data_IF_580081500553
#
_entry.id   IF_580081500553
#
_cell.length_a   1.000
_cell.length_b   1.000
_cell.length_c   1.000
_cell.angle_alpha   90.00
_cell.angle_beta   90.00
_cell.angle_gamma   90.00
#
_symmetry.space_group_name_H-M   'P 1'
#
loop_
_entity.id
_entity.type
_entity.pdbx_description
1 polymer ?
#
# COMPACT_ATOMS: atom_id res chain seq x y z
N UNK A 1 26.90 12.20 -7.82
CA UNK A 1 25.43 13.19 -7.33
C UNK A 1 24.43 12.26 -7.16
N UNK A 2 24.15 11.48 -7.64
CA UNK A 2 23.19 10.42 -7.77
C UNK A 2 23.12 9.63 -6.17
N UNK A 3 24.42 9.14 -6.11
CA UNK A 3 24.67 7.65 -5.36
C UNK A 3 24.44 8.68 -4.11
N UNK A 4 25.18 9.41 -3.16
CA UNK A 4 24.72 10.63 -2.12
C UNK A 4 23.56 10.68 -1.86
N UNK A 5 22.78 10.80 -2.78
CA UNK A 5 21.32 11.27 -2.72
C UNK A 5 20.61 10.13 -2.60
N UNK A 6 21.03 8.91 -3.16
CA UNK A 6 20.29 7.65 -2.80
C UNK A 6 20.36 6.95 -1.97
N UNK A 7 21.77 7.16 -1.06
CA UNK A 7 22.24 6.55 -0.09
C UNK A 7 21.73 6.81 1.26
N UNK A 8 21.27 8.76 1.14
CA UNK A 8 20.81 9.34 2.18
C UNK A 8 19.10 8.99 2.09
N UNK A 9 18.16 8.84 0.93
CA UNK A 9 16.94 8.11 0.65
C UNK A 9 16.95 6.79 0.95
N UNK A 10 17.67 5.73 0.76
CA UNK A 10 17.58 4.29 1.57
C UNK A 10 18.01 4.55 2.99
N UNK A 11 18.99 5.29 3.71
CA UNK A 11 18.46 5.56 5.35
C UNK A 11 17.64 5.94 5.76
N UNK A 12 16.92 7.14 5.18
CA UNK A 12 15.54 7.36 5.96
C UNK A 12 14.86 6.32 5.47
N UNK A 13 14.46 5.66 4.45
CA UNK A 13 13.41 4.83 4.50
C UNK A 13 13.96 3.62 5.26
N UNK A 14 14.70 2.86 5.32
CA UNK A 14 15.45 1.60 6.38
C UNK A 14 14.96 2.14 7.59
N UNK A 15 15.26 3.65 8.13
CA UNK A 15 14.65 4.24 9.44
C UNK A 15 13.60 4.02 9.49
N UNK A 16 12.62 4.10 8.68
CA UNK A 16 11.08 4.91 8.58
C UNK A 16 10.50 2.93 9.21
N UNK A 17 10.94 2.03 8.19
CA UNK A 17 10.81 0.84 8.28
C UNK A 17 10.96 0.00 9.59
N UNK A 18 12.64 0.11 10.10
CA UNK A 18 13.08 -0.67 11.06
C UNK A 18 11.44 0.77 12.50
N UNK A 19 11.29 1.38 12.21
CA UNK A 19 10.27 2.38 13.47
C UNK A 19 9.36 1.40 13.14
N UNK A 20 8.28 1.69 12.34
CA UNK A 20 7.12 0.46 11.67
C UNK A 20 7.26 -1.03 12.11
N UNK A 21 8.26 -1.70 11.97
CA UNK A 21 8.72 -2.98 12.20
C UNK A 21 8.95 -3.18 13.88
N UNK A 22 8.97 -2.51 14.59
CA UNK A 22 9.03 -2.29 16.04
C UNK A 22 7.69 -2.04 16.61
N UNK A 23 6.42 -1.56 16.13
CA UNK A 23 5.13 -1.40 16.16
C UNK A 23 4.18 -3.06 16.02
N UNK A 24 3.33 -3.09 16.28
CA UNK A 24 2.39 -4.48 16.36
C UNK A 24 1.57 -3.74 14.74
N UNK A 25 1.77 -4.59 14.23
CA UNK A 25 0.77 -4.94 12.95
C UNK A 25 -0.03 -3.91 12.89
N UNK A 26 -1.09 -3.92 13.40
CA UNK A 26 -2.45 -2.86 13.46
C UNK A 26 -2.13 -1.82 14.06
N UNK A 27 -1.43 -1.53 14.57
CA UNK A 27 -0.68 -0.03 15.08
C UNK A 27 0.64 0.64 13.66
N UNK A 28 1.14 -0.27 13.33
CA UNK A 28 1.83 -0.13 12.33
C UNK A 28 1.10 0.50 11.38
N UNK A 29 -0.45 -0.09 10.75
CA UNK A 29 -1.24 0.38 10.30
C UNK A 29 -1.89 1.51 10.25
N UNK A 30 -2.16 1.44 11.33
CA UNK A 30 -3.29 2.79 11.93
C UNK A 30 -2.51 3.77 11.42
N UNK A 31 -1.36 4.12 12.32
CA UNK A 31 -0.47 4.74 12.39
C UNK A 31 0.37 5.51 10.67
N UNK A 32 0.75 4.59 9.83
CA UNK A 32 0.81 4.95 8.63
C UNK A 32 -0.61 5.21 7.85
N UNK A 33 -1.55 4.74 7.63
CA UNK A 33 -2.80 5.30 7.43
C UNK A 33 -3.18 6.55 8.22
N UNK A 34 -2.84 7.28 9.08
CA UNK A 34 -3.53 8.28 10.20
C UNK A 34 -2.39 9.16 9.19
N UNK A 35 -1.59 8.86 9.05
CA UNK A 35 -0.26 9.98 8.85
C UNK A 35 -0.28 10.51 7.21
N UNK A 36 -0.24 9.47 6.07
CA UNK A 36 -0.98 9.77 5.00
C UNK A 36 -2.06 10.20 4.56
N UNK A 37 -2.72 9.84 4.99
CA UNK A 37 -4.76 10.53 4.97
C UNK A 37 -4.41 12.11 4.82
N UNK A 38 -3.59 12.22 5.96
CA UNK A 38 -3.64 14.29 6.34
C UNK A 38 -2.42 14.60 5.53
N UNK A 39 -1.63 14.02 5.25
CA UNK A 39 -0.17 14.53 4.40
C UNK A 39 -0.26 14.74 2.96
N UNK A 40 -0.69 13.14 2.47
CA UNK A 40 -0.51 12.91 1.12
C UNK A 40 -1.77 13.57 -0.10
N UNK A 41 -3.06 14.06 0.53
CA UNK A 41 -3.79 14.73 -0.74
C UNK A 41 -3.34 16.30 -0.83
N UNK A 42 -2.25 16.62 0.13
CA UNK A 42 -1.40 18.12 0.26
C UNK A 42 -0.14 18.00 -0.89
N UNK A 43 0.04 16.73 -1.20
CA UNK A 43 1.45 16.75 -2.29
C UNK A 43 0.92 16.61 -3.34
N UNK A 44 1.71 17.61 -4.49
CA UNK A 44 1.76 17.75 -5.50
C UNK A 44 1.41 16.68 -6.70
N UNK A 45 1.54 15.49 -6.37
CA UNK A 45 1.36 14.36 -6.85
C UNK A 45 0.33 13.72 -6.93
N UNK A 46 -1.03 14.36 -5.77
CA UNK A 46 -2.39 14.26 -6.11
C UNK A 46 -3.06 14.85 -6.75
N UNK A 47 -2.73 15.89 -7.52
CA UNK A 47 -3.23 16.13 -9.03
C UNK A 47 -3.26 14.98 -9.71
N UNK A 48 -2.70 13.85 -9.65
CA UNK A 48 -2.29 12.65 -11.11
C UNK A 48 -4.03 11.88 -10.63
N UNK A 49 -4.22 11.75 -9.46
CA UNK A 49 -5.61 11.20 -8.80
C UNK A 49 -6.68 12.03 -9.28
N UNK A 50 -6.43 12.98 -9.07
CA UNK A 50 -7.67 14.18 -9.62
C UNK A 50 -7.73 14.02 -11.10
N UNK A 51 -6.74 14.23 -11.77
CA UNK A 51 -6.93 14.27 -12.74
C UNK A 51 -7.64 12.59 -13.64
N UNK A 52 -6.89 11.85 -12.94
CA UNK A 52 -7.49 10.34 -13.65
C UNK A 52 -9.32 10.19 -12.49
N UNK A 53 -9.50 10.70 -11.64
CA UNK A 53 -11.11 10.70 -11.17
C UNK A 53 -11.73 11.42 -12.11
N UNK A 54 -11.42 12.45 -12.32
CA UNK A 54 -12.45 13.13 -13.46
C UNK A 54 -12.76 12.61 -14.73
N UNK A 55 -11.67 11.79 -14.98
CA UNK A 55 -11.93 10.96 -16.56
C UNK A 55 -13.02 9.50 -16.15
N UNK A 56 -12.73 9.12 -15.28
CA UNK A 56 -13.03 7.88 -15.08
C UNK A 56 -14.35 7.91 -13.89
N UNK A 57 -14.41 8.65 -13.04
CA UNK A 57 -15.80 8.77 -12.06
C UNK A 57 -16.39 10.42 -12.42
N UNK A 58 -16.52 11.11 -13.44
CA UNK A 58 -16.59 12.55 -13.75
C UNK A 58 -18.09 12.67 -13.35
N UNK A 59 -19.04 12.00 -13.14
CA UNK A 59 -20.58 12.24 -12.12
C UNK A 59 -20.42 11.96 -10.51
N UNK A 60 -18.86 11.66 -10.07
CA UNK A 60 -19.00 11.78 -8.57
C UNK A 60 -18.10 12.49 -8.55
N UNK A 61 -17.58 13.85 -8.71
CA UNK A 61 -16.77 15.29 -8.61
C UNK A 61 -16.58 15.69 -7.14
N UNK A 62 -17.79 15.56 -6.54
CA UNK A 62 -17.92 16.23 -5.05
C UNK A 62 -17.71 14.62 -4.36
N UNK A 63 -17.40 13.67 -4.46
CA UNK A 63 -16.55 12.59 -3.35
C UNK A 63 -15.29 12.72 -3.94
N UNK A 64 -14.60 13.13 -5.33
CA UNK A 64 -12.59 12.96 -5.15
C UNK A 64 -12.30 13.36 -4.46
N UNK A 65 -12.64 14.07 -3.42
CA UNK A 65 -11.48 14.70 -2.48
C UNK A 65 -11.57 13.05 -1.50
N UNK A 66 -12.47 12.83 -0.93
CA UNK A 66 -12.98 11.53 -0.16
C UNK A 66 -12.31 10.50 -0.74
N UNK A 67 -12.32 9.98 -2.00
CA UNK A 67 -11.83 9.00 -2.85
C UNK A 67 -10.32 9.29 -2.60
N UNK A 68 -9.46 10.36 -2.72
CA UNK A 68 -8.03 10.60 -2.55
C UNK A 68 -7.95 10.35 -1.27
N UNK A 69 -8.45 10.83 -0.37
CA UNK A 69 -7.92 10.91 0.95
C UNK A 69 -8.17 9.43 1.37
N UNK A 70 -8.93 8.52 1.15
CA UNK A 70 -9.07 7.12 1.45
C UNK A 70 -8.06 5.94 0.71
N UNK A 71 -7.38 7.05 -0.62
CA UNK A 71 -6.45 6.19 -1.38
C UNK A 71 -4.68 6.39 -0.88
N UNK A 72 -4.95 7.68 -0.13
CA UNK A 72 -3.50 7.72 1.04
C UNK A 72 -3.76 7.53 2.21
N UNK A 73 -4.72 6.74 2.61
CA UNK A 73 -4.51 6.02 3.98
C UNK A 73 -4.87 5.02 3.46
N UNK A 74 -5.09 4.41 2.12
CA UNK A 74 -4.54 2.83 2.10
C UNK A 74 -3.19 2.75 1.49
N UNK A 75 -2.67 3.65 0.79
CA UNK A 75 -1.23 3.74 0.33
C UNK A 75 -0.37 4.00 1.94
N UNK A 76 -0.97 4.51 3.01
CA UNK A 76 -0.15 4.44 3.91
C UNK A 76 0.07 3.50 5.19
N UNK A 77 -1.29 2.96 5.17
CA UNK A 77 -1.31 1.41 5.45
C UNK A 77 -0.37 0.33 4.87
N UNK A 78 -0.27 0.51 3.71
CA UNK A 78 0.34 -0.72 2.74
C UNK A 78 1.79 -0.18 2.59
N UNK A 79 2.16 0.61 3.17
CA UNK A 79 3.71 1.04 3.66
C UNK A 79 4.14 0.48 5.08
N UNK A 80 3.11 1.28 5.67
CA UNK A 80 3.56 0.42 7.15
C UNK A 80 3.56 -0.73 7.71
N UNK A 81 2.90 -1.28 6.81
CA UNK A 81 2.43 -3.01 6.74
C UNK A 81 3.43 -3.93 6.08
N UNK A 82 4.71 -3.20 5.11
CA UNK A 82 5.36 -4.03 4.44
C UNK A 82 6.77 -4.65 5.38
N UNK A 83 7.32 -3.94 6.48
CA UNK A 83 8.21 -4.75 7.07
C UNK A 83 7.19 -5.71 7.83
N UNK A 84 6.26 -5.93 7.73
CA UNK A 84 5.21 -7.27 8.85
C UNK A 84 4.96 -8.31 7.79
N UNK A 85 5.46 -8.34 6.48
CA UNK A 85 4.87 -9.08 5.14
C UNK A 85 5.26 -10.60 5.42
N UNK A 86 6.58 -10.79 6.64
CA UNK A 86 6.80 -11.93 6.12
C UNK A 86 5.86 -12.66 7.58
N UNK A 87 5.21 -11.81 8.15
CA UNK A 87 4.56 -12.34 9.00
C UNK A 87 2.49 -12.83 8.43
N UNK A 88 2.46 -11.08 7.70
CA UNK A 88 1.00 -11.47 7.10
C UNK A 88 0.76 -12.55 6.35
N UNK A 89 2.03 -12.97 5.40
CA UNK A 89 1.91 -14.70 5.04
C UNK A 89 1.97 -15.59 5.20
N UNK A 90 2.73 -16.08 6.99
CA UNK A 90 2.58 -16.86 7.45
C UNK A 90 1.20 -17.29 7.98
N UNK A 91 0.25 -16.10 7.85
CA UNK A 91 -0.59 -15.86 8.64
C UNK A 91 -0.65 -15.37 10.40
N UNK A 92 0.25 -14.87 10.47
CA UNK A 92 0.86 -14.75 12.03
C UNK A 92 0.51 -13.22 12.22
N UNK A 93 0.66 -12.43 12.95
CA UNK A 93 0.13 -10.94 13.60
C UNK A 93 -1.31 -10.66 13.31
N UNK A 94 -2.34 -11.39 13.40
CA UNK A 94 -3.56 -11.13 13.20
C UNK A 94 -4.10 -10.33 11.87
N UNK A 95 -3.07 -10.62 10.80
CA UNK A 95 -3.63 -11.34 9.87
C UNK A 95 -4.56 -11.75 9.31
N UNK A 96 -5.65 -11.30 8.37
CA UNK A 96 -6.44 -12.83 8.11
C UNK A 96 -6.27 -12.49 6.34
N UNK A 97 -5.96 -13.44 5.88
CA UNK A 97 -5.70 -12.94 4.53
C UNK A 97 -6.57 -14.46 4.33
N UNK A 98 -7.72 -13.93 3.23
CA UNK A 98 -8.34 -15.02 1.91
C UNK A 98 -8.03 -14.61 0.89
N UNK A 99 -7.64 -15.76 0.10
CA UNK A 99 -7.46 -15.97 -1.04
C UNK A 99 -8.61 -16.60 -2.33
N UNK A 100 -9.41 -15.40 -2.81
CA UNK A 100 -10.82 -16.02 -3.62
C UNK A 100 -10.03 -16.33 -4.93
N UNK A 101 -10.61 -17.39 -5.64
CA UNK A 101 -10.66 -17.77 -6.51
C UNK A 101 -8.71 -19.18 -6.95
N UNK A 102 -8.26 -18.92 -5.95
CA UNK A 102 -7.32 -19.74 -5.54
C UNK A 102 -7.49 -21.36 -6.24
N UNK A 103 -8.60 -21.77 -6.84
CA UNK A 103 -8.67 -22.89 -7.59
C UNK A 103 -8.53 -22.79 -8.91
N UNK A 104 -8.39 -21.67 -9.71
CA UNK A 104 -8.15 -21.15 -10.99
C UNK A 104 -6.38 -21.69 -11.02
N UNK A 105 -5.49 -21.25 -10.08
CA UNK A 105 -4.06 -21.53 -9.68
C UNK A 105 -3.88 -22.93 -9.78
N UNK A 106 -4.31 -23.80 -9.11
CA UNK A 106 -4.72 -24.81 -8.33
C UNK A 106 -4.45 -25.74 -10.11
N UNK A 107 -5.99 -25.44 -10.90
CA UNK A 107 -5.91 -25.84 -12.34
C UNK A 107 -5.00 -25.39 -13.70
N UNK A 108 -4.45 -24.27 -13.12
CA UNK A 108 -3.82 -24.41 -14.05
C UNK A 108 -1.87 -25.11 -14.36
N UNK A 109 -1.69 -24.92 -12.70
CA UNK A 109 -0.81 -25.82 -11.99
C UNK A 109 -0.79 -27.37 -12.31
N UNK A 110 -1.83 -27.77 -11.89
CA UNK A 110 -1.99 -29.22 -12.46
C UNK A 110 -2.36 -29.81 -13.77
N UNK A 111 -2.60 -28.86 -15.20
CA UNK A 111 -2.65 -28.95 -16.50
C UNK A 111 -1.22 -28.36 -16.75
N UNK A 112 -0.19 -28.38 -15.60
CA UNK A 112 1.68 -28.20 -16.30
C UNK A 112 1.52 -26.88 -17.18
N UNK A 113 1.07 -25.79 -17.14
CA UNK A 113 0.68 -24.73 -17.57
C UNK A 113 1.08 -23.43 -16.42
N UNK A 114 2.09 -22.67 -17.37
CA UNK A 114 2.05 -21.04 -16.56
C UNK A 114 1.19 -20.33 -16.41
N UNK A 115 0.88 -19.29 -15.00
CA UNK A 115 -0.30 -18.56 -15.52
C UNK A 115 0.57 -17.10 -15.68
N UNK A 116 -0.83 -16.38 -15.57
CA UNK A 116 0.28 -14.95 -15.77
C UNK A 116 -1.08 -14.22 -14.74
N UNK A 117 -0.79 -13.53 -13.44
CA UNK A 117 -1.67 -12.88 -12.30
C UNK A 117 -1.48 -11.28 -12.59
#
# INVERSE_FOLDING_TARGET
MQSLSNILVFILVRTIFFVFEMMPLRMASDVGGFLLKNIGPLLPISKVARDNLQKILPERAQEHGKIIRGMWENFGRTFAEYPHLKGIAAGKAGAKVEIIGLENFHTFRDMGKGGLV
#
